data_IF_835186132902
#
_entry.id   IF_835186132902
#
_cell.length_a   1.000
_cell.length_b   1.000
_cell.length_c   1.000
_cell.angle_alpha   90.00
_cell.angle_beta   90.00
_cell.angle_gamma   90.00
#
_symmetry.space_group_name_H-M   'P 1'
#
loop_
_entity.id
_entity.type
_entity.pdbx_description
1 polymer ?
#
# COMPACT_ATOMS: atom_id res chain seq x y z
N UNK A 1 -28.18 -50.74 -53.55
CA UNK A 1 -26.58 -50.31 -53.65
C UNK A 1 -25.86 -49.16 -52.38
N UNK A 2 -25.81 -49.18 -51.27
CA UNK A 2 -25.36 -48.93 -49.91
C UNK A 2 -24.07 -47.65 -50.47
N UNK A 3 -24.21 -46.59 -50.41
CA UNK A 3 -23.00 -45.23 -50.75
C UNK A 3 -23.13 -45.19 -49.06
N UNK A 4 -21.75 -45.67 -48.57
CA UNK A 4 -21.34 -44.95 -46.82
C UNK A 4 -20.67 -43.89 -47.53
N UNK A 5 -21.20 -43.19 -47.21
CA UNK A 5 -20.56 -41.39 -46.96
C UNK A 5 -19.79 -41.57 -45.50
N UNK A 6 -18.04 -41.68 -45.97
CA UNK A 6 -16.64 -41.45 -44.68
C UNK A 6 -16.85 -39.98 -44.47
N UNK A 7 -17.66 -39.90 -42.85
CA UNK A 7 -17.15 -38.28 -42.61
C UNK A 7 -16.15 -38.25 -41.70
N UNK A 8 -15.15 -37.89 -42.01
CA UNK A 8 -13.62 -37.25 -41.60
C UNK A 8 -14.23 -36.00 -40.44
N UNK A 9 -13.64 -36.51 -39.10
CA UNK A 9 -14.08 -35.34 -38.30
C UNK A 9 -12.88 -34.46 -38.75
N UNK A 10 -13.07 -33.17 -38.86
CA UNK A 10 -12.01 -32.32 -38.69
C UNK A 10 -12.58 -31.81 -37.31
N UNK A 11 -11.48 -32.26 -36.01
CA UNK A 11 -10.95 -31.54 -35.15
C UNK A 11 -10.90 -29.86 -35.29
N UNK A 12 -11.83 -29.21 -35.08
CA UNK A 12 -11.56 -27.48 -35.08
C UNK A 12 -10.99 -27.20 -33.59
N UNK A 13 -10.09 -27.32 -33.51
CA UNK A 13 -9.18 -26.98 -31.99
C UNK A 13 -9.81 -24.92 -32.15
N UNK A 14 -10.85 -24.89 -31.60
CA UNK A 14 -10.80 -23.16 -31.05
C UNK A 14 -9.78 -23.24 -29.92
N UNK A 15 -8.66 -22.03 -30.42
CA UNK A 15 -7.68 -21.90 -29.60
C UNK A 15 -8.71 -20.14 -29.01
N UNK A 16 -9.28 -20.44 -27.90
CA UNK A 16 -9.68 -19.37 -26.89
C UNK A 16 -8.73 -18.99 -26.20
N UNK A 17 -7.38 -17.92 -27.64
CA UNK A 17 -6.98 -17.14 -26.49
C UNK A 17 -7.56 -15.80 -26.12
N UNK A 18 -7.94 -15.86 -24.90
CA UNK A 18 -8.65 -15.51 -23.71
C UNK A 18 -7.37 -14.12 -23.68
N UNK A 19 -6.81 -13.12 -24.24
CA UNK A 19 -6.68 -11.97 -24.07
C UNK A 19 -6.76 -11.31 -22.46
N UNK A 20 -5.76 -12.09 -21.43
CA UNK A 20 -6.08 -11.21 -20.16
C UNK A 20 -5.40 -9.72 -20.21
N UNK A 21 -6.66 -8.80 -20.71
CA UNK A 21 -5.97 -7.62 -20.72
C UNK A 21 -5.73 -7.15 -18.91
N UNK A 22 -4.43 -7.06 -18.44
CA UNK A 22 -4.60 -6.37 -17.37
C UNK A 22 -4.19 -5.23 -17.53
N UNK A 23 -4.79 -4.42 -16.91
CA UNK A 23 -5.35 -3.25 -16.65
C UNK A 23 -4.53 -2.58 -15.50
N UNK A 24 -3.57 -2.51 -16.02
CA UNK A 24 -2.66 -1.75 -14.73
C UNK A 24 -3.33 -0.47 -13.93
N UNK A 25 -4.05 -0.48 -13.43
CA UNK A 25 -4.95 0.45 -12.29
C UNK A 25 -3.96 1.47 -11.91
N UNK A 26 -3.74 2.59 -12.62
CA UNK A 26 -3.28 3.59 -11.63
C UNK A 26 -3.64 4.26 -10.30
N UNK A 27 -2.89 4.11 -9.52
CA UNK A 27 -3.06 4.48 -7.96
C UNK A 27 -3.53 6.28 -8.44
N UNK A 28 -4.45 6.44 -8.21
CA UNK A 28 -5.11 7.89 -8.56
C UNK A 28 -5.29 8.58 -7.11
N UNK A 29 -4.87 8.08 -5.96
CA UNK A 29 -5.03 8.62 -4.62
C UNK A 29 -4.87 7.35 -3.49
N UNK A 30 -4.84 8.15 -2.36
CA UNK A 30 -5.00 7.11 -1.41
C UNK A 30 -5.74 7.24 -0.20
N UNK A 31 -7.25 7.49 -0.15
CA UNK A 31 -8.17 8.06 0.89
C UNK A 31 -7.76 7.11 1.74
N UNK A 32 -8.26 7.42 3.06
CA UNK A 32 -8.39 6.79 4.50
C UNK A 32 -6.84 6.86 5.28
N UNK A 33 -7.13 5.75 6.27
CA UNK A 33 -6.07 5.47 7.55
C UNK A 33 -4.82 4.74 6.93
N UNK A 34 -3.43 4.67 6.47
CA UNK A 34 -2.28 3.88 5.91
C UNK A 34 -1.49 3.74 6.91
N UNK A 35 -1.00 2.52 7.34
CA UNK A 35 0.43 2.45 8.51
C UNK A 35 1.34 1.77 7.12
N UNK A 36 2.70 2.30 8.08
CA UNK A 36 3.94 0.92 7.51
C UNK A 36 3.88 0.08 7.98
N UNK A 37 4.04 -0.68 6.94
CA UNK A 37 4.58 -2.10 7.37
C UNK A 37 5.61 -2.68 8.28
N UNK A 38 5.60 -3.28 9.58
CA UNK A 38 6.36 -3.51 11.16
C UNK A 38 7.86 -3.98 10.17
N UNK A 39 7.18 -5.10 9.40
CA UNK A 39 8.71 -6.03 9.31
C UNK A 39 9.51 -5.34 7.78
N UNK A 40 9.08 -4.26 7.62
CA UNK A 40 9.83 -3.94 5.86
C UNK A 40 10.96 -3.19 6.52
N UNK A 41 12.00 -3.32 6.04
CA UNK A 41 13.43 -2.44 6.11
C UNK A 41 13.25 -1.45 5.42
N UNK A 42 14.19 -0.47 5.12
CA UNK A 42 14.28 0.66 4.42
C UNK A 42 14.40 0.55 3.39
N UNK A 43 14.88 -0.46 2.45
CA UNK A 43 14.80 -0.36 1.31
C UNK A 43 14.13 -2.19 1.21
N UNK A 44 13.69 -3.12 1.99
CA UNK A 44 13.25 -4.45 1.52
C UNK A 44 12.06 -4.38 2.55
N UNK A 45 11.02 -5.54 1.52
CA UNK A 45 10.02 -5.52 1.70
C UNK A 45 9.69 -6.19 2.73
N UNK A 46 7.97 -6.14 3.35
CA UNK A 46 8.22 -6.86 4.84
C UNK A 46 8.52 -8.84 4.06
N UNK A 47 8.23 -9.06 5.77
CA UNK A 47 8.61 -10.52 5.82
C UNK A 47 7.23 -11.38 5.85
N UNK A 48 6.48 -10.36 6.35
CA UNK A 48 5.14 -11.30 6.69
C UNK A 48 3.82 -10.65 5.90
N UNK A 49 4.25 -9.91 5.28
CA UNK A 49 3.48 -9.50 4.07
C UNK A 49 2.27 -8.93 4.70
N UNK A 50 2.85 -7.40 5.25
CA UNK A 50 1.91 -6.92 6.40
C UNK A 50 1.01 -7.01 7.16
N UNK A 51 1.10 -8.44 7.80
CA UNK A 51 -0.51 -8.82 8.75
C UNK A 51 0.04 -7.73 10.32
N UNK A 52 1.76 -7.26 9.99
CA UNK A 52 2.12 -6.53 11.60
C UNK A 52 2.01 -5.02 10.98
N UNK A 53 1.41 -4.31 11.19
CA UNK A 53 1.98 -2.44 10.89
C UNK A 53 2.49 -2.03 12.29
N UNK A 54 3.32 -0.99 11.57
CA UNK A 54 3.83 -0.09 12.95
C UNK A 54 3.04 0.70 13.13
N UNK A 55 3.27 1.25 14.33
CA UNK A 55 2.22 2.26 15.18
C UNK A 55 2.40 3.67 13.94
N UNK A 56 3.28 4.31 13.22
CA UNK A 56 3.14 4.89 12.61
C UNK A 56 2.15 4.84 11.29
N UNK A 57 1.73 5.94 11.11
CA UNK A 57 0.79 6.31 9.85
C UNK A 57 0.58 7.54 9.32
N UNK A 58 -0.43 7.47 7.95
CA UNK A 58 -0.93 8.54 7.76
C UNK A 58 -2.44 8.48 7.42
N UNK A 59 -3.18 9.46 7.75
CA UNK A 59 -4.53 9.55 6.84
C UNK A 59 -4.29 10.73 5.98
N UNK A 60 -4.38 10.05 4.95
CA UNK A 60 -4.83 10.55 3.74
C UNK A 60 -6.30 11.30 3.43
N UNK A 61 -6.73 12.74 3.36
CA UNK A 61 -7.48 13.25 2.86
C UNK A 61 -7.71 14.48 2.81
N UNK A 62 -8.40 14.95 1.04
CA UNK A 62 -8.40 16.32 1.18
C UNK A 62 -7.15 16.81 0.80
N UNK A 63 -6.52 16.59 0.46
CA UNK A 63 -4.92 16.88 -0.24
C UNK A 63 -4.19 16.90 0.48
N UNK A 64 -4.23 15.95 1.97
CA UNK A 64 -3.20 16.30 3.15
C UNK A 64 -3.46 15.14 3.52
N UNK A 65 -2.01 14.49 3.86
CA UNK A 65 -1.56 13.72 4.66
C UNK A 65 -1.20 14.62 6.00
N UNK A 66 -2.04 13.39 7.14
CA UNK A 66 -1.92 13.92 8.23
C UNK A 66 -1.01 12.39 8.99
N UNK A 67 -0.24 13.06 9.43
CA UNK A 67 0.70 11.68 10.48
C UNK A 67 -0.30 11.71 11.50
N UNK A 68 -0.24 10.16 11.70
CA UNK A 68 -1.06 9.35 12.93
C UNK A 68 -0.16 8.49 13.86
N UNK A 69 -0.13 8.49 15.28
CA UNK A 69 0.40 7.44 15.94
C UNK A 69 -0.41 6.64 16.71
N UNK A 70 -0.29 5.04 16.50
CA UNK A 70 -1.19 4.28 17.55
C UNK A 70 -0.20 4.27 19.14
N UNK A 71 -1.12 4.22 19.75
CA UNK A 71 -0.99 4.54 21.15
C UNK A 71 -1.63 3.32 22.26
N UNK A 72 -2.46 2.63 21.76
CA UNK A 72 -3.16 1.62 22.64
C UNK A 72 -2.62 0.29 21.98
N UNK A 73 -1.83 0.12 21.79
CA UNK A 73 -1.09 -1.26 20.98
C UNK A 73 0.00 -1.72 22.45
N UNK A 74 -0.46 -3.29 22.46
CA UNK A 74 0.26 -3.46 23.98
C UNK A 74 0.99 -4.91 23.12
N UNK A 75 1.24 -4.77 21.79
CA UNK A 75 1.53 -6.06 20.87
C UNK A 75 3.24 -6.26 21.45
N UNK A 76 3.42 -7.06 21.60
CA UNK A 76 4.66 -7.51 21.96
C UNK A 76 5.73 -8.25 21.13
N UNK A 77 5.41 -8.69 19.33
CA UNK A 77 6.13 -9.43 19.01
C UNK A 77 6.66 -8.04 17.38
N UNK A 78 6.87 -6.78 17.96
CA UNK A 78 7.45 -6.16 17.35
C UNK A 78 8.84 -5.73 16.81
N UNK A 79 8.97 -5.74 15.70
CA UNK A 79 10.49 -5.85 15.46
C UNK A 79 11.77 -5.13 16.54
N UNK A 80 12.39 -5.82 16.40
CA UNK A 80 13.56 -5.16 17.82
C UNK A 80 12.86 -5.19 19.10
N UNK A 81 12.03 -6.01 19.86
CA UNK A 81 11.40 -6.32 20.80
C UNK A 81 10.49 -4.75 21.12
N UNK A 82 10.38 -3.98 20.25
CA UNK A 82 9.65 -2.68 21.13
C UNK A 82 8.55 -2.62 21.29
N UNK A 83 7.85 -3.21 22.38
CA UNK A 83 6.52 -3.02 22.95
C UNK A 83 5.48 -1.87 22.64
N UNK A 84 4.65 -2.57 22.12
CA UNK A 84 3.63 -1.42 21.62
C UNK A 84 3.83 -0.41 20.62
N UNK A 85 5.04 -0.69 19.71
CA UNK A 85 5.25 -0.14 18.49
C UNK A 85 4.87 -0.82 16.93
N UNK A 86 4.12 -1.59 17.51
CA UNK A 86 3.34 -2.10 16.37
C UNK A 86 1.88 -2.80 16.56
N UNK A 87 0.89 -3.39 15.57
CA UNK A 87 -0.34 -4.22 16.14
C UNK A 87 -1.20 -4.52 14.74
N UNK A 88 -1.94 -5.57 15.05
CA UNK A 88 -2.26 -6.31 13.36
C UNK A 88 -2.92 -5.69 12.91
N UNK A 89 -3.13 -5.58 11.66
CA UNK A 89 -3.68 -5.15 10.62
C UNK A 89 -4.96 -5.63 10.72
N UNK A 90 -5.20 -6.21 11.35
CA UNK A 90 -7.29 -7.22 11.32
C UNK A 90 -7.88 -6.87 12.40
N UNK A 91 -7.11 -5.71 13.37
CA UNK A 91 -8.08 -5.53 14.26
C UNK A 91 -9.20 -4.47 13.90
N UNK A 92 -9.97 -5.10 14.28
CA UNK A 92 -11.76 -3.76 14.35
C UNK A 92 -11.38 -2.59 14.39
N UNK A 93 -10.44 -2.16 15.55
CA UNK A 93 -10.42 -0.59 16.05
C UNK A 93 -8.91 -0.26 16.36
N UNK A 94 -8.35 0.89 16.38
CA UNK A 94 -7.43 1.74 16.99
C UNK A 94 -7.13 3.08 17.36
N UNK A 95 -6.49 3.38 18.85
CA UNK A 95 -6.68 4.31 19.10
C UNK A 95 -5.37 5.10 18.66
N UNK A 96 -5.27 6.26 17.89
CA UNK A 96 -4.19 6.79 17.59
C UNK A 96 -3.92 8.40 18.16
N UNK A 97 -2.85 8.87 17.95
CA UNK A 97 -2.67 10.38 18.27
C UNK A 97 -2.46 11.41 17.08
N UNK A 98 -3.41 11.87 16.91
CA UNK A 98 -3.09 13.22 15.34
C UNK A 98 -1.60 14.02 15.57
N UNK A 99 -1.00 14.01 14.81
CA UNK A 99 0.04 14.65 14.46
C UNK A 99 0.32 15.90 13.53
N UNK A 100 1.07 15.86 12.87
CA UNK A 100 1.22 16.91 11.81
C UNK A 100 0.67 16.59 10.63
N UNK A 101 0.32 18.18 9.86
CA UNK A 101 -0.33 17.79 8.67
C UNK A 101 0.71 18.60 7.89
N UNK A 102 0.95 17.68 6.56
CA UNK A 102 1.64 18.07 5.26
C UNK A 102 0.55 18.41 3.94
N UNK A 103 0.72 18.88 2.75
CA UNK A 103 0.93 18.96 2.01
C UNK A 103 0.72 17.93 0.72
N UNK A 104 -0.27 17.16 0.20
CA UNK A 104 0.08 16.22 -0.77
C UNK A 104 -0.70 16.19 -1.87
N UNK A 105 0.10 15.77 -3.40
CA UNK A 105 -1.22 15.35 -4.31
C UNK A 105 -0.73 14.26 -4.67
N UNK A 106 -1.65 13.67 -5.49
CA UNK A 106 -1.81 12.46 -6.14
C UNK A 106 -2.03 12.38 -7.86
N UNK A 107 -1.86 11.33 -8.73
CA UNK A 107 -2.18 11.27 -9.79
C UNK A 107 -0.88 10.63 -10.58
N UNK A 108 -1.44 9.68 -11.83
CA UNK A 108 -0.52 8.94 -12.53
C UNK A 108 0.05 8.13 -11.47
N UNK A 109 0.03 7.12 -10.81
CA UNK A 109 0.48 6.51 -9.82
C UNK A 109 1.69 7.38 -8.57
N UNK A 110 1.66 8.70 -8.47
CA UNK A 110 2.50 9.26 -7.58
C UNK A 110 2.06 9.96 -6.42
N UNK A 111 2.44 10.04 -5.55
CA UNK A 111 2.60 11.39 -4.69
C UNK A 111 3.54 12.08 -4.49
N UNK A 112 2.72 13.33 -4.27
CA UNK A 112 3.83 14.26 -3.92
C UNK A 112 3.56 14.99 -2.55
N UNK A 113 4.70 14.66 -1.94
CA UNK A 113 4.87 15.28 -0.53
C UNK A 113 5.49 16.81 -0.45
N UNK A 114 4.85 17.44 0.22
CA UNK A 114 5.62 18.70 0.46
C UNK A 114 5.72 18.91 2.02
N UNK A 115 7.05 18.99 2.15
CA UNK A 115 7.67 19.66 3.31
C UNK A 115 8.85 20.65 3.49
N UNK A 116 9.12 21.12 4.46
CA UNK A 116 10.10 21.97 5.02
C UNK A 116 10.81 22.86 3.72
N UNK A 117 9.81 23.14 2.64
CA UNK A 117 10.09 24.01 1.34
C UNK A 117 10.17 22.95 0.23
N UNK A 118 10.41 21.39 -0.07
CA UNK A 118 10.78 20.57 -0.53
C UNK A 118 9.53 19.70 -1.27
N UNK A 119 9.05 19.99 -2.36
CA UNK A 119 8.40 18.66 -2.34
C UNK A 119 8.52 17.51 -3.26
N UNK A 120 9.11 16.10 -2.17
CA UNK A 120 9.17 14.62 -2.72
C UNK A 120 8.01 14.11 -3.77
N UNK A 121 8.66 13.40 -4.66
CA UNK A 121 8.31 12.64 -5.70
C UNK A 121 8.20 11.26 -5.12
N UNK A 122 7.28 10.30 -4.87
CA UNK A 122 7.31 8.91 -4.58
C UNK A 122 6.14 8.26 -5.57
N UNK A 123 6.67 7.22 -6.22
CA UNK A 123 6.18 6.35 -7.09
C UNK A 123 5.65 5.18 -6.18
N UNK A 124 4.16 5.24 -6.97
CA UNK A 124 3.40 4.70 -6.01
C UNK A 124 3.50 3.20 -7.24
N UNK A 125 3.39 1.83 -6.58
CA UNK A 125 3.14 0.39 -6.91
C UNK A 125 2.43 -0.16 -6.07
N UNK A 126 1.24 -0.83 -6.87
CA UNK A 126 0.05 -1.01 -6.30
C UNK A 126 0.60 -2.62 -6.18
N UNK A 127 0.61 -3.24 -4.85
CA UNK A 127 0.86 -4.59 -4.56
C UNK A 127 -0.71 -5.54 -3.91
N UNK A 128 -1.25 -6.43 -4.21
CA UNK A 128 -2.14 -7.22 -3.67
C UNK A 128 -2.11 -6.82 -2.40
N UNK A 129 -2.00 -6.51 -1.43
CA UNK A 129 -2.10 -6.74 0.17
C UNK A 129 -1.66 -4.84 0.24
N UNK A 130 -0.58 -4.49 -0.03
CA UNK A 130 -0.20 -3.06 0.04
C UNK A 130 0.51 -2.03 -0.32
N UNK A 131 0.62 -1.01 -0.51
CA UNK A 131 1.21 0.22 -1.57
C UNK A 131 2.62 0.25 -1.36
N UNK A 132 3.03 -0.11 -2.16
CA UNK A 132 4.87 0.23 -2.19
C UNK A 132 5.24 1.95 -2.79
N UNK A 133 5.58 2.53 -2.08
CA UNK A 133 5.63 4.15 -2.36
C UNK A 133 7.12 4.64 -2.13
N UNK A 134 8.15 4.46 -3.60
CA UNK A 134 9.74 4.22 -3.81
C UNK A 134 9.55 5.77 -4.13
N UNK A 135 11.04 6.61 -3.25
CA UNK A 135 11.20 7.86 -3.76
C UNK A 135 12.39 8.14 -4.90
N UNK A 136 11.50 9.11 -5.61
CA UNK A 136 12.33 9.75 -6.99
C UNK A 136 13.69 9.68 -6.38
N UNK A 137 14.60 9.65 -7.66
CA UNK A 137 16.35 9.77 -8.24
C UNK A 137 16.46 10.98 -6.71
N UNK A 138 15.83 12.23 -7.94
CA UNK A 138 16.44 14.01 -6.73
C UNK A 138 15.22 13.75 -5.40
N UNK A 139 16.04 13.76 -4.63
CA UNK A 139 15.71 13.85 -2.89
C UNK A 139 15.48 15.03 -2.47
N UNK A 140 14.52 15.22 -1.71
CA UNK A 140 14.74 16.30 -1.15
C UNK A 140 15.62 15.92 0.69
N UNK A 141 15.81 16.75 1.45
CA UNK A 141 16.90 16.16 2.15
C UNK A 141 16.56 15.42 3.18
N UNK A 142 15.47 15.75 3.48
CA UNK A 142 15.13 14.85 4.70
C UNK A 142 14.13 13.41 3.97
N UNK A 143 14.24 13.17 2.62
CA UNK A 143 13.27 12.18 2.02
C UNK A 143 14.26 10.52 2.35
N UNK A 144 15.53 10.97 2.30
CA UNK A 144 16.28 9.94 2.03
C UNK A 144 16.27 8.48 1.30
N UNK A 145 16.31 6.89 1.47
CA UNK A 145 15.99 6.37 0.22
C UNK A 145 15.44 4.96 0.85
N UNK A 146 14.11 5.79 1.54
CA UNK A 146 13.33 5.02 2.60
C UNK A 146 12.61 4.69 1.34
N UNK A 147 11.72 3.21 1.33
CA UNK A 147 10.81 2.97 0.33
C UNK A 147 9.74 2.72 1.64
N UNK A 148 8.79 3.15 1.60
CA UNK A 148 7.39 3.29 2.24
C UNK A 148 6.68 2.39 1.72
N UNK A 149 6.24 0.88 2.79
CA UNK A 149 5.62 0.23 2.38
C UNK A 149 4.12 0.20 2.95
N UNK A 150 2.81 0.61 2.72
CA UNK A 150 2.08 0.86 3.75
C UNK A 150 0.58 0.42 2.86
N UNK A 151 0.01 -0.47 3.95
CA UNK A 151 -1.47 -1.04 4.10
C UNK A 151 -2.47 -0.30 4.74
N UNK A 152 -3.63 -0.33 4.11
CA UNK A 152 -4.57 0.65 4.36
C UNK A 152 -5.16 -0.12 5.27
N UNK A 153 -5.55 0.59 6.90
CA UNK A 153 -6.29 -0.24 7.89
C UNK A 153 -7.73 -0.30 7.50
N UNK A 154 -8.42 -1.14 7.56
CA UNK A 154 -10.06 -1.23 7.16
C UNK A 154 -10.71 -1.16 8.75
N UNK A 155 -10.28 -1.34 9.79
CA UNK A 155 -10.87 -0.90 10.81
C UNK A 155 -10.89 0.47 11.54
N UNK A 156 -11.44 0.74 12.38
CA UNK A 156 -12.05 2.32 12.87
C UNK A 156 -10.90 2.68 13.85
N UNK A 157 -10.47 3.70 13.07
CA UNK A 157 -9.81 4.56 13.76
C UNK A 157 -9.72 5.98 15.15
N UNK A 158 -9.65 5.87 16.16
CA UNK A 158 -9.89 6.72 16.98
C UNK A 158 -9.21 7.50 17.31
N UNK A 159 -9.59 8.81 16.65
CA UNK A 159 -8.22 9.90 17.03
C UNK A 159 -8.67 10.69 18.22
N UNK A 160 -7.28 10.70 19.23
CA UNK A 160 -6.93 11.28 20.39
C UNK A 160 -6.24 12.36 19.96
N UNK A 161 -6.77 13.41 20.82
CA UNK A 161 -6.37 14.70 20.62
C UNK A 161 -4.65 15.01 21.29
#
# INVERSE_FOLDING_TARGET
MLILIVFKPFFLIITFMLTLSFNSFAIENMEGAWFECEFAGKISKPLDDCKMLDNDGFIFSNNKATHISVIDSQEINCKKNKVGQCFKSDLDFVTARKGREDSVKFGNSKLILSFLGCSQVFHLKDKSIYVEASPDEKKCFWAGKKIFYLKKFEGDLILKK
#
